data_IF_396535690165
#
_entry.id   IF_396535690165
#
_cell.length_a   1.000
_cell.length_b   1.000
_cell.length_c   1.000
_cell.angle_alpha   90.00
_cell.angle_beta   90.00
_cell.angle_gamma   90.00
#
_symmetry.space_group_name_H-M   'P 1'
#
loop_
_entity.id
_entity.type
_entity.pdbx_description
1 polymer ?
#
# COMPACT_ATOMS: atom_id res chain seq x y z
N UNK A 1 -5.18 -2.88 -14.24
CA UNK A 1 -3.65 -2.63 -14.71
C UNK A 1 -3.47 -3.82 -14.60
N UNK A 2 -3.16 -4.41 -15.95
CA UNK A 2 -2.23 -5.40 -16.24
C UNK A 2 -0.53 -4.75 -16.72
N UNK A 3 0.01 -5.39 -16.51
CA UNK A 3 1.67 -5.75 -17.16
C UNK A 3 2.34 -4.33 -17.15
N UNK A 4 2.28 -3.40 -16.36
CA UNK A 4 3.47 -2.33 -16.79
C UNK A 4 4.38 -2.34 -15.03
N UNK A 5 5.55 -2.48 -15.75
CA UNK A 5 6.51 -2.18 -14.43
C UNK A 5 6.06 -1.16 -13.12
N UNK A 6 6.18 -1.38 -12.58
CA UNK A 6 6.29 -0.46 -10.44
C UNK A 6 6.87 0.73 -11.35
N UNK A 7 6.01 1.78 -10.95
CA UNK A 7 6.17 2.98 -11.50
C UNK A 7 5.58 3.90 -10.24
N UNK A 8 6.61 5.25 -10.01
CA UNK A 8 6.36 6.16 -9.37
C UNK A 8 6.10 7.93 -10.03
N UNK A 9 4.52 8.16 -9.75
CA UNK A 9 4.59 9.34 -10.17
C UNK A 9 4.93 10.45 -9.17
N UNK A 10 6.33 11.48 -9.69
CA UNK A 10 6.59 12.77 -9.04
C UNK A 10 6.27 13.90 -9.04
N UNK A 11 5.96 15.00 -8.79
CA UNK A 11 5.78 16.11 -9.34
C UNK A 11 6.67 16.96 -8.76
N UNK A 12 7.46 17.69 -9.67
CA UNK A 12 8.59 18.60 -9.17
C UNK A 12 8.29 20.26 -10.18
N UNK A 13 8.12 21.40 -9.05
CA UNK A 13 8.18 22.86 -9.50
C UNK A 13 9.61 23.22 -10.11
N UNK A 14 9.83 24.82 -10.14
CA UNK A 14 10.43 25.48 -10.15
C UNK A 14 11.50 25.75 -8.71
N UNK A 15 10.74 25.75 -7.69
CA UNK A 15 11.16 25.71 -6.97
C UNK A 15 12.12 25.25 -6.36
N UNK A 16 11.53 24.04 -6.63
CA UNK A 16 12.45 22.60 -6.18
C UNK A 16 13.59 22.32 -6.71
N UNK A 17 14.30 23.58 -7.88
CA UNK A 17 15.25 23.00 -8.75
C UNK A 17 16.97 23.34 -7.80
N UNK A 18 16.66 23.72 -6.65
CA UNK A 18 17.53 23.84 -5.81
C UNK A 18 18.28 22.35 -4.82
N UNK A 19 16.90 21.41 -4.85
CA UNK A 19 16.79 20.48 -4.45
C UNK A 19 16.95 19.14 -5.27
N UNK A 20 16.88 19.41 -6.95
CA UNK A 20 16.80 17.97 -7.07
C UNK A 20 18.23 17.20 -7.02
N UNK A 21 19.30 17.46 -6.76
CA UNK A 21 20.80 16.78 -6.70
C UNK A 21 20.52 15.84 -5.58
N UNK A 22 20.48 16.86 -4.42
CA UNK A 22 19.99 15.95 -2.91
C UNK A 22 19.06 14.87 -3.22
N UNK A 23 17.96 15.19 -3.63
CA UNK A 23 16.67 13.94 -4.00
C UNK A 23 17.00 13.37 -4.98
N UNK A 24 17.90 13.02 -5.69
CA UNK A 24 18.58 12.23 -6.08
C UNK A 24 19.86 11.01 -5.76
N UNK A 25 20.07 11.77 -5.07
CA UNK A 25 21.76 11.30 -4.01
C UNK A 25 20.58 10.32 -3.16
N UNK A 26 19.34 10.78 -2.72
CA UNK A 26 18.74 9.95 -1.39
C UNK A 26 17.95 9.14 -2.24
N UNK A 27 17.22 9.08 -3.52
CA UNK A 27 16.54 7.86 -4.38
C UNK A 27 17.79 6.95 -4.29
N UNK A 28 19.36 7.64 -5.21
CA UNK A 28 19.89 6.39 -5.10
C UNK A 28 20.53 5.61 -4.04
N UNK A 29 21.17 6.27 -3.11
CA UNK A 29 21.41 5.74 -1.74
C UNK A 29 19.87 4.73 -1.10
N UNK A 30 19.14 5.24 -1.24
CA UNK A 30 17.72 4.30 -0.66
C UNK A 30 17.68 3.21 -1.45
N UNK A 31 18.06 2.97 -3.06
CA UNK A 31 17.62 1.84 -3.79
C UNK A 31 19.10 1.22 -3.50
N UNK A 32 20.10 1.49 -3.59
CA UNK A 32 21.26 0.33 -3.43
C UNK A 32 21.10 0.31 -2.03
N UNK A 33 20.41 0.58 -0.96
CA UNK A 33 20.40 -0.27 0.00
C UNK A 33 19.57 -1.20 0.42
N UNK A 34 18.39 -1.15 -0.26
CA UNK A 34 17.08 -2.04 -0.68
C UNK A 34 17.44 -3.08 -2.19
N UNK A 35 18.45 -2.66 -2.97
CA UNK A 35 18.68 -3.56 -3.89
C UNK A 35 18.62 -5.05 -3.82
N UNK A 36 19.95 -5.42 -2.33
CA UNK A 36 19.93 -6.58 -1.90
C UNK A 36 19.26 -7.39 -1.17
N UNK A 37 18.01 -6.84 -1.04
CA UNK A 37 16.53 -7.15 -0.12
C UNK A 37 15.71 -7.93 -1.04
N UNK A 38 15.70 -7.43 -2.59
CA UNK A 38 15.17 -8.04 -3.52
C UNK A 38 13.53 -7.58 -3.21
N UNK A 39 13.04 -8.09 -4.01
CA UNK A 39 11.37 -7.39 -3.84
C UNK A 39 10.52 -8.10 -2.85
N UNK A 40 10.17 -6.90 -2.12
CA UNK A 40 9.34 -7.01 -0.78
C UNK A 40 7.94 -7.92 -1.18
N UNK A 41 7.84 -9.24 -1.04
CA UNK A 41 6.43 -10.20 -0.93
C UNK A 41 5.40 -9.74 0.10
N UNK A 42 4.63 -9.89 0.12
CA UNK A 42 3.70 -10.10 1.47
C UNK A 42 3.38 -11.39 2.05
N UNK A 43 3.37 -11.32 3.23
CA UNK A 43 3.45 -12.89 3.66
C UNK A 43 1.99 -14.07 3.34
N UNK A 44 2.59 -14.96 2.86
CA UNK A 44 2.02 -15.83 2.08
C UNK A 44 0.44 -16.18 3.05
N UNK A 45 0.39 -16.69 4.51
CA UNK A 45 -0.51 -16.48 5.24
C UNK A 45 -1.30 -15.67 5.15
N UNK A 46 -1.32 -14.11 4.78
CA UNK A 46 -2.17 -13.15 4.43
C UNK A 46 -2.78 -12.91 3.43
N UNK A 47 -2.45 -13.22 2.44
CA UNK A 47 -2.67 -13.90 0.75
C UNK A 47 -3.17 -14.86 0.86
N UNK A 48 -3.19 -15.34 1.53
CA UNK A 48 -3.85 -17.16 1.90
C UNK A 48 -5.56 -16.46 1.94
N UNK A 49 -5.70 -15.39 3.47
CA UNK A 49 -6.66 -15.37 4.22
C UNK A 49 -7.47 -14.28 3.40
N UNK A 50 -6.39 -13.14 2.77
CA UNK A 50 -7.52 -12.34 1.66
C UNK A 50 -8.07 -12.89 0.32
N UNK A 51 -7.77 -14.08 0.11
CA UNK A 51 -8.30 -15.14 -1.37
C UNK A 51 -9.45 -15.90 -0.86
N UNK A 52 -9.65 -16.07 0.56
CA UNK A 52 -10.73 -16.64 0.93
C UNK A 52 -11.91 -15.49 1.65
N UNK A 53 -11.61 -14.24 1.58
CA UNK A 53 -12.82 -12.92 1.69
C UNK A 53 -13.54 -13.00 0.51
N UNK A 54 -15.01 -12.87 0.67
CA UNK A 54 -16.05 -12.66 -0.25
C UNK A 54 -16.27 -10.65 0.20
N UNK A 55 -15.38 -10.32 -0.79
CA UNK A 55 -15.66 -8.36 -0.83
C UNK A 55 -16.83 -8.00 -1.25
N UNK A 56 -18.11 -8.97 -1.82
CA UNK A 56 -19.33 -8.93 -1.77
C UNK A 56 -20.05 -8.52 -1.00
N UNK A 57 -19.78 -9.24 0.45
CA UNK A 57 -20.83 -9.31 1.14
C UNK A 57 -19.61 -9.21 2.53
N UNK A 58 -18.64 -8.60 2.33
CA UNK A 58 -17.76 -7.43 3.51
C UNK A 58 -18.23 -6.30 3.55
N UNK A 59 -18.58 -5.78 4.59
CA UNK A 59 -19.04 -4.54 4.99
C UNK A 59 -17.33 -3.86 5.69
N UNK A 60 -18.01 -2.64 5.31
CA UNK A 60 -17.09 -1.25 6.46
C UNK A 60 -16.36 -1.92 7.59
N UNK A 61 -16.81 -2.21 8.31
CA UNK A 61 -17.06 -2.40 10.03
C UNK A 61 -15.92 -3.94 9.49
N UNK A 62 -16.26 -4.67 9.63
CA UNK A 62 -15.52 -6.40 8.92
C UNK A 62 -14.04 -5.63 8.15
N UNK A 63 -14.38 -4.96 7.12
CA UNK A 63 -13.19 -4.73 6.63
C UNK A 63 -12.08 -4.09 7.75
N UNK A 64 -12.54 -2.61 8.21
CA UNK A 64 -11.53 -2.37 9.30
C UNK A 64 -11.38 -3.35 10.24
N UNK A 65 -11.61 -3.94 10.73
CA UNK A 65 -11.27 -5.28 11.68
C UNK A 65 -10.34 -6.05 11.21
N UNK A 66 -10.27 -6.08 9.68
CA UNK A 66 -8.77 -6.86 9.07
C UNK A 66 -7.63 -5.87 9.03
N UNK A 67 -7.71 -4.61 8.69
CA UNK A 67 -6.78 -3.72 8.82
C UNK A 67 -5.75 -4.06 9.45
N UNK A 68 -5.78 -4.64 10.95
CA UNK A 68 -4.44 -4.41 11.69
C UNK A 68 -3.94 -5.98 11.24
N UNK A 69 -4.24 -6.66 10.75
CA UNK A 69 -3.83 -8.16 10.41
C UNK A 69 -3.21 -8.15 9.16
N UNK A 70 -3.32 -6.80 8.36
CA UNK A 70 -2.41 -6.79 7.38
C UNK A 70 -1.05 -6.11 7.72
N UNK A 71 -1.26 -5.77 9.18
CA UNK A 71 0.23 -4.96 9.86
C UNK A 71 -0.24 -3.02 9.19
N UNK A 72 -1.50 -2.73 9.16
CA UNK A 72 -2.19 -1.17 9.09
C UNK A 72 -2.85 -1.05 10.32
N UNK A 73 -2.14 -0.45 11.21
CA UNK A 73 -2.33 0.61 12.37
C UNK A 73 -3.43 1.71 11.95
N UNK A 74 -4.02 1.67 12.30
CA UNK A 74 -5.04 3.19 11.67
C UNK A 74 -5.49 4.00 13.13
N UNK A 75 -4.64 4.89 13.41
CA UNK A 75 -4.46 5.86 14.37
C UNK A 75 -3.34 5.91 15.88
N UNK A 76 -2.37 5.23 15.18
CA UNK A 76 -0.90 5.81 15.65
C UNK A 76 -0.29 6.50 14.69
N UNK A 77 0.53 7.30 15.45
CA UNK A 77 1.54 8.08 14.95
C UNK A 77 2.21 7.04 13.51
N UNK A 78 1.14 7.50 12.37
CA UNK A 78 1.05 6.38 10.63
C UNK A 78 2.83 6.87 10.51
N UNK A 79 3.37 5.37 11.11
CA UNK A 79 5.03 5.30 10.48
C UNK A 79 4.86 5.08 9.02
N UNK A 80 3.59 5.63 8.05
CA UNK A 80 4.04 5.81 6.62
C UNK A 80 4.10 4.29 5.93
N UNK A 81 3.56 3.49 7.02
CA UNK A 81 3.53 1.93 6.44
C UNK A 81 2.62 1.41 5.16
N UNK A 82 2.57 2.17 4.32
CA UNK A 82 1.76 2.03 3.22
C UNK A 82 2.39 1.03 1.95
N UNK A 83 3.73 0.65 2.30
CA UNK A 83 4.75 -0.45 1.75
C UNK A 83 4.17 -1.98 2.15
N UNK A 84 3.59 -1.79 3.12
CA UNK A 84 2.60 -3.07 3.87
C UNK A 84 1.35 -3.80 3.02
N UNK A 85 0.88 -2.21 2.76
CA UNK A 85 -0.64 -1.96 1.57
C UNK A 85 -0.22 -2.68 -0.05
N UNK A 86 0.79 -1.80 -0.48
CA UNK A 86 1.20 -2.04 -1.51
C UNK A 86 1.25 -3.52 -1.76
N UNK A 87 2.62 -4.37 -1.06
CA UNK A 87 2.56 -5.51 -1.16
C UNK A 87 1.84 -6.36 -1.34
N UNK A 88 0.21 -6.02 -0.56
CA UNK A 88 -0.92 -6.86 -0.39
C UNK A 88 -1.68 -6.82 -1.75
N UNK A 89 -1.33 -5.67 -2.10
CA UNK A 89 -2.38 -5.42 -3.20
C UNK A 89 -1.74 -6.14 -4.78
N UNK A 90 -0.23 -5.81 -4.16
CA UNK A 90 0.80 -6.46 -5.32
C UNK A 90 0.64 -8.01 -5.78
N UNK A 91 0.35 -8.51 -4.32
CA UNK A 91 -0.29 -9.95 -4.61
C UNK A 91 -1.40 -10.54 -5.28
N UNK A 92 -2.39 -9.71 -5.10
CA UNK A 92 -3.81 -10.05 -4.95
C UNK A 92 -4.37 -10.33 -6.83
N UNK A 93 -5.19 -11.20 -7.24
CA UNK A 93 -5.48 -11.01 -8.99
C UNK A 93 -5.92 -9.64 -8.69
N UNK A 94 -5.91 -9.83 -10.41
CA UNK A 94 -6.53 -7.96 -10.60
C UNK A 94 -7.74 -7.27 -10.36
N UNK A 95 -8.91 -8.59 -10.28
CA UNK A 95 -10.12 -8.46 -9.74
C UNK A 95 -10.24 -7.94 -8.20
N UNK A 96 -9.07 -8.63 -7.78
CA UNK A 96 -9.75 -8.95 -6.07
C UNK A 96 -8.59 -7.64 -5.82
N UNK A 97 -7.84 -6.91 -6.54
CA UNK A 97 -7.13 -5.38 -6.03
C UNK A 97 -8.22 -4.20 -6.41
N UNK A 98 -8.68 -4.56 -7.56
CA UNK A 98 -9.84 -3.58 -7.72
C UNK A 98 -10.68 -3.28 -6.28
N UNK A 99 -11.52 -4.42 -6.29
CA UNK A 99 -12.01 -4.60 -5.17
C UNK A 99 -11.70 -3.86 -3.86
N UNK A 100 -10.41 -4.63 -3.45
CA UNK A 100 -9.92 -4.29 -2.11
C UNK A 100 -9.47 -2.62 -2.16
N UNK A 101 -8.87 -2.02 -3.17
CA UNK A 101 -8.85 -0.88 -3.24
C UNK A 101 -10.31 0.14 -2.91
N UNK A 102 -10.96 -0.58 -3.94
CA UNK A 102 -12.62 0.44 -3.20
C UNK A 102 -12.74 0.44 -1.78
N UNK A 103 -12.52 -1.08 -1.26
CA UNK A 103 -13.14 -1.40 0.18
C UNK A 103 -12.28 -0.31 1.37
N UNK A 104 -11.35 -0.32 0.62
CA UNK A 104 -10.17 0.52 1.88
C UNK A 104 -10.63 1.90 1.00
N UNK A 105 -10.67 2.61 -0.23
CA UNK A 105 -11.09 3.48 0.15
C UNK A 105 -12.65 4.02 0.73
N UNK A 106 -13.40 3.20 0.87
CA UNK A 106 -14.77 3.28 1.65
C UNK A 106 -14.40 3.42 3.01
N UNK A 107 -14.19 2.22 3.78
CA UNK A 107 -13.55 2.49 5.23
C UNK A 107 -12.88 3.58 5.76
N UNK A 108 -11.50 4.33 4.51
CA UNK A 108 -10.93 5.37 4.97
C UNK A 108 -12.00 6.79 5.20
N UNK A 109 -13.06 7.17 4.50
CA UNK A 109 -14.41 7.52 4.76
C UNK A 109 -15.16 7.61 5.28
N UNK A 110 -15.33 6.36 5.63
CA UNK A 110 -16.13 5.51 7.10
C UNK A 110 -16.26 5.49 8.62
N UNK A 111 -16.92 6.46 9.21
CA UNK A 111 -16.79 6.60 10.96
C UNK A 111 -15.98 5.56 11.60
N UNK A 112 -15.81 4.41 11.02
CA UNK A 112 -15.09 3.47 11.65
C UNK A 112 -13.68 3.63 11.67
N UNK A 113 -12.79 4.23 10.71
CA UNK A 113 -11.51 4.52 11.08
C UNK A 113 -10.94 5.97 11.56
N UNK A 114 -12.35 6.64 11.90
CA UNK A 114 -11.98 8.04 12.44
C UNK A 114 -12.43 7.80 13.88
N UNK A 115 -12.08 7.46 14.64
CA UNK A 115 -11.87 7.78 16.36
C UNK A 115 -11.36 8.04 16.84
#
# INVERSE_FOLDING_TARGET
MGGLPASLHVTLTGVSEAGVEDLLGILRASADAVRPLGPGAAPAELVALVAELDFDTLDDAGFAALLPLAGLEVGGESSGRMAGVNRLLDALPVAARELMAQRFLSALYSPYLGG
#
